data_IF_818912551133
#
_entry.id   IF_818912551133
#
_cell.length_a   1.000
_cell.length_b   1.000
_cell.length_c   1.000
_cell.angle_alpha   90.00
_cell.angle_beta   90.00
_cell.angle_gamma   90.00
#
_symmetry.space_group_name_H-M   'P 1'
#
loop_
_entity.id
_entity.type
_entity.pdbx_description
1 polymer ?
#
# COMPACT_ATOMS: atom_id res chain seq x y z
N UNK A 1 0.95 -11.34 10.76
CA UNK A 1 -0.26 -12.08 11.14
C UNK A 1 0.02 -13.30 11.20
N UNK A 2 0.04 -13.91 9.57
CA UNK A 2 0.44 -15.40 8.85
C UNK A 2 1.54 -15.63 10.07
N UNK A 3 2.80 -14.79 9.90
CA UNK A 3 4.07 -15.86 10.65
C UNK A 3 3.71 -15.77 11.82
N UNK A 4 3.11 -14.65 12.59
CA UNK A 4 2.82 -14.81 14.30
C UNK A 4 1.82 -16.14 14.56
N UNK A 5 1.07 -16.57 13.53
CA UNK A 5 -0.02 -17.50 14.15
C UNK A 5 0.49 -18.74 14.03
N UNK A 6 1.63 -18.88 13.05
CA UNK A 6 2.00 -20.15 13.11
C UNK A 6 3.45 -20.58 14.09
N UNK A 7 3.68 -19.48 14.88
CA UNK A 7 4.81 -19.40 15.17
C UNK A 7 4.45 -19.34 17.17
N UNK A 8 3.23 -19.15 17.34
CA UNK A 8 2.56 -18.62 18.60
C UNK A 8 1.53 -20.30 18.37
N UNK A 9 2.06 -20.76 20.07
CA UNK A 9 0.90 -21.63 20.50
C UNK A 9 -0.70 -21.46 21.01
N UNK A 10 -1.43 -19.88 21.24
CA UNK A 10 -2.46 -19.47 21.25
C UNK A 10 -2.85 -18.08 20.95
N UNK A 11 -3.77 -18.01 20.18
CA UNK A 11 -4.04 -16.43 19.42
C UNK A 11 -5.31 -15.74 20.44
N UNK A 12 -4.60 -14.96 21.10
CA UNK A 12 -6.00 -13.79 21.48
C UNK A 12 -6.37 -12.92 20.43
N UNK A 13 -7.66 -13.09 20.09
CA UNK A 13 -8.76 -12.27 19.30
C UNK A 13 -9.59 -11.24 20.11
N UNK A 14 -8.80 -10.59 19.82
CA UNK A 14 -9.53 -8.74 20.49
C UNK A 14 -10.41 -8.27 19.66
N UNK A 15 -11.50 -8.52 19.75
CA UNK A 15 -12.88 -7.98 19.35
C UNK A 15 -13.40 -6.57 19.95
N UNK A 16 -13.85 -5.40 19.43
CA UNK A 16 -14.75 -4.63 20.48
C UNK A 16 -15.63 -4.80 20.08
N UNK A 17 -16.40 -4.56 21.06
CA UNK A 17 -17.74 -4.55 21.72
C UNK A 17 -18.66 -3.33 21.01
N UNK A 18 -18.39 -2.60 20.44
CA UNK A 18 -18.65 -1.65 20.04
C UNK A 18 -18.50 -1.67 18.22
N UNK A 19 -17.39 -1.65 17.80
CA UNK A 19 -17.41 -2.08 16.12
C UNK A 19 -17.83 -3.37 15.74
N UNK A 20 -17.93 -4.29 16.76
CA UNK A 20 -18.12 -5.66 15.86
C UNK A 20 -16.99 -6.25 15.10
N UNK A 21 -17.44 -8.18 14.46
CA UNK A 21 -16.39 -8.61 13.72
C UNK A 21 -16.48 -7.33 12.15
N UNK A 22 -14.98 -6.69 11.91
CA UNK A 22 -14.24 -6.03 11.19
C UNK A 22 -13.60 -7.07 10.12
N UNK A 23 -13.66 -7.00 9.06
CA UNK A 23 -12.65 -7.52 7.75
C UNK A 23 -11.56 -7.90 7.95
N UNK A 24 -10.57 -6.98 9.03
CA UNK A 24 -9.22 -7.43 9.62
C UNK A 24 -9.73 -8.70 10.87
N UNK A 25 -10.64 -8.71 11.14
CA UNK A 25 -10.83 -9.66 12.29
C UNK A 25 -11.43 -10.76 11.92
N UNK A 26 -12.01 -10.88 10.63
CA UNK A 26 -12.23 -12.33 9.69
C UNK A 26 -10.67 -13.15 9.20
N UNK A 27 -9.70 -11.79 8.99
CA UNK A 27 -8.27 -12.51 8.07
C UNK A 27 -7.86 -12.90 9.59
N UNK A 28 -7.79 -12.36 10.79
CA UNK A 28 -7.12 -12.86 11.85
C UNK A 28 -7.31 -14.37 12.19
N UNK A 29 -9.04 -14.40 12.15
CA UNK A 29 -10.13 -15.81 12.89
C UNK A 29 -8.81 -16.65 11.46
N UNK A 30 -8.80 -16.21 9.82
CA UNK A 30 -8.55 -17.49 9.16
C UNK A 30 -7.11 -17.52 9.48
N UNK A 31 -6.13 -16.87 9.48
CA UNK A 31 -4.81 -17.25 9.83
C UNK A 31 -4.91 -17.89 11.38
N UNK A 32 -5.48 -18.06 12.08
CA UNK A 32 -5.40 -18.47 13.32
C UNK A 32 -5.66 -20.04 13.01
N UNK A 33 -6.65 -20.58 12.45
CA UNK A 33 -7.78 -21.88 11.72
C UNK A 33 -6.49 -22.16 10.66
N UNK A 34 -6.29 -21.56 9.78
CA UNK A 34 -4.92 -22.05 8.98
C UNK A 34 -3.33 -22.93 9.87
N UNK A 35 -3.60 -22.42 11.07
CA UNK A 35 -2.25 -22.35 11.62
C UNK A 35 -2.97 -23.86 12.51
N UNK A 36 -4.00 -23.72 12.77
CA UNK A 36 -4.29 -25.04 13.88
C UNK A 36 -4.35 -24.48 14.78
N UNK A 37 -4.37 -23.47 15.73
CA UNK A 37 -3.98 -22.52 16.70
C UNK A 37 -5.12 -22.33 17.72
N UNK A 38 -5.30 -22.36 19.05
CA UNK A 38 -6.39 -22.36 19.68
C UNK A 38 -6.69 -20.96 19.91
N UNK A 39 -8.02 -20.45 19.97
CA UNK A 39 -8.21 -19.33 19.61
C UNK A 39 -9.13 -18.82 21.24
N UNK A 40 -8.53 -17.95 21.92
CA UNK A 40 -8.85 -17.22 23.09
C UNK A 40 -10.16 -15.90 22.49
N UNK A 41 -10.98 -15.27 22.58
CA UNK A 41 -11.91 -14.40 22.47
C UNK A 41 -12.10 -13.28 23.40
N UNK A 42 -10.76 -11.77 23.47
CA UNK A 42 -11.29 -11.01 24.12
C UNK A 42 -12.04 -9.65 23.66
N UNK A 43 -13.45 -9.93 24.15
CA UNK A 43 -14.34 -8.75 24.17
C UNK A 43 -13.93 -7.40 24.45
N UNK A 44 -13.39 -6.31 23.99
CA UNK A 44 -12.56 -5.04 24.77
C UNK A 44 -13.37 -4.18 24.72
N UNK A 45 -13.56 -2.87 25.08
CA UNK A 45 -14.71 -1.60 25.35
C UNK A 45 -15.86 -1.90 25.77
N UNK A 46 -16.02 -3.19 26.68
CA UNK A 46 -16.95 -3.00 27.45
C UNK A 46 -17.53 -2.12 28.87
N UNK A 47 -16.57 -1.27 28.96
CA UNK A 47 -16.69 0.35 29.53
C UNK A 47 -17.58 1.05 28.56
N UNK A 48 -17.66 1.08 27.79
CA UNK A 48 -18.52 1.67 26.52
C UNK A 48 -20.46 1.55 26.74
N UNK A 49 -20.90 2.51 26.66
CA UNK A 49 -22.70 2.73 26.82
C UNK A 49 -22.89 1.83 25.59
N UNK A 50 -22.52 2.08 24.72
CA UNK A 50 -23.12 1.22 23.32
C UNK A 50 -22.53 0.13 22.94
N UNK A 51 -21.45 -0.45 23.78
CA UNK A 51 -21.15 -1.88 23.99
C UNK A 51 -22.05 -2.92 23.96
N UNK A 52 -21.70 -3.80 22.79
CA UNK A 52 -22.79 -5.23 22.72
C UNK A 52 -21.59 -6.44 22.71
N UNK A 53 -21.53 -6.94 23.67
CA UNK A 53 -20.58 -8.05 23.73
C UNK A 53 -22.05 -9.08 22.96
N UNK A 54 -23.42 -9.50 23.37
CA UNK A 54 -23.64 -10.51 22.68
C UNK A 54 -24.07 -10.34 21.36
N UNK A 55 -23.87 -9.38 20.40
CA UNK A 55 -24.09 -9.06 19.32
C UNK A 55 -22.32 -9.74 18.69
N UNK A 56 -21.50 -9.37 19.68
CA UNK A 56 -20.10 -9.89 18.95
C UNK A 56 -19.98 -11.41 18.87
N UNK A 57 -20.46 -12.07 19.84
CA UNK A 57 -20.97 -13.42 20.24
C UNK A 57 -21.58 -14.11 18.75
N UNK A 58 -22.89 -13.17 18.45
CA UNK A 58 -23.60 -13.97 17.36
C UNK A 58 -22.61 -13.56 16.28
N UNK A 59 -22.48 -12.46 16.23
CA UNK A 59 -21.44 -12.40 14.70
C UNK A 59 -20.18 -13.48 14.34
N UNK A 60 -19.40 -13.69 15.28
CA UNK A 60 -18.38 -14.45 15.62
C UNK A 60 -18.81 -16.14 14.57
N UNK A 61 -20.17 -16.17 15.30
CA UNK A 61 -21.00 -17.63 14.69
C UNK A 61 -20.95 -17.76 13.29
N UNK A 62 -20.77 -16.90 12.54
CA UNK A 62 -21.05 -16.61 11.30
C UNK A 62 -19.33 -17.13 10.61
N UNK A 63 -18.61 -16.94 11.32
CA UNK A 63 -16.96 -17.62 11.24
C UNK A 63 -16.26 -19.11 12.22
N UNK A 64 -17.52 -19.92 12.36
CA UNK A 64 -17.28 -21.17 13.16
C UNK A 64 -16.50 -20.96 14.36
N UNK A 65 -16.48 -19.83 14.79
CA UNK A 65 -16.19 -19.43 16.22
C UNK A 65 -17.34 -19.34 17.05
N UNK A 66 -17.34 -21.06 18.15
CA UNK A 66 -18.57 -21.16 18.79
C UNK A 66 -17.92 -20.57 20.28
N UNK A 67 -18.59 -19.51 21.01
CA UNK A 67 -17.97 -19.27 22.15
C UNK A 67 -18.73 -19.83 23.72
N UNK A 68 -17.73 -19.86 24.82
CA UNK A 68 -18.28 -21.07 25.71
C UNK A 68 -19.79 -20.19 26.19
N UNK A 69 -20.29 -19.42 26.26
CA UNK A 69 -21.19 -18.72 26.65
C UNK A 69 -22.20 -19.38 25.68
N UNK A 70 -22.14 -19.48 24.84
CA UNK A 70 -23.05 -20.26 23.53
C UNK A 70 -22.37 -21.72 23.01
N UNK A 71 -22.26 -22.69 24.70
CA UNK A 71 -22.14 -23.94 24.18
C UNK A 71 -20.80 -24.46 23.09
N UNK A 72 -19.65 -23.54 23.28
CA UNK A 72 -19.06 -23.66 22.21
C UNK A 72 -17.79 -24.24 23.01
N UNK A 73 -16.47 -24.34 22.22
CA UNK A 73 -14.75 -24.77 22.83
C UNK A 73 -14.32 -22.83 23.31
N UNK A 74 -14.62 -22.20 22.48
CA UNK A 74 -13.68 -21.28 22.29
C UNK A 74 -13.72 -20.61 23.61
N UNK A 75 -12.64 -20.08 24.39
CA UNK A 75 -12.76 -19.91 25.78
C UNK A 75 -12.83 -18.17 25.12
N UNK A 76 -13.91 -17.11 25.81
CA UNK A 76 -14.24 -15.90 25.75
C UNK A 76 -14.11 -15.09 27.10
N UNK A 77 -13.34 -13.73 27.27
CA UNK A 77 -13.48 -13.40 28.02
C UNK A 77 -13.97 -11.38 27.84
N UNK A 78 -14.32 -10.71 28.24
CA UNK A 78 -15.17 -9.22 28.29
C UNK A 78 -14.30 -8.72 28.90
N UNK A 79 -13.38 -7.73 28.43
CA UNK A 79 -12.59 -6.80 29.03
C UNK A 79 -12.45 -5.39 29.01
N UNK A 80 -11.95 -4.59 29.18
CA UNK A 80 -12.05 -3.11 29.20
C UNK A 80 -10.54 -3.15 29.72
N UNK A 81 -10.12 -2.52 28.41
CA UNK A 81 -8.33 -2.56 28.30
C UNK A 81 -7.92 -0.93 29.14
N UNK A 82 -8.99 0.05 28.35
CA UNK A 82 -9.06 1.68 29.00
C UNK A 82 -9.01 1.35 30.78
N UNK A 83 -10.26 0.56 31.52
CA UNK A 83 -10.64 0.17 32.89
C UNK A 83 -9.50 0.02 33.50
N UNK A 84 -9.11 -1.44 32.58
CA UNK A 84 -7.97 -2.57 33.29
C UNK A 84 -8.99 -3.88 34.16
N UNK A 85 -10.32 -3.36 33.33
CA UNK A 85 -10.99 -4.68 33.79
C UNK A 85 -11.43 -6.23 33.11
N UNK A 86 -11.48 -6.85 34.23
CA UNK A 86 -11.23 -8.11 33.91
C UNK A 86 -9.92 -8.88 33.03
N UNK A 87 -8.88 -8.16 33.00
CA UNK A 87 -7.55 -8.47 32.15
C UNK A 87 -7.20 -9.91 33.16
N UNK A 88 -7.37 -10.06 34.50
CA UNK A 88 -6.98 -10.95 35.32
C UNK A 88 -7.28 -12.01 34.81
N UNK A 89 -8.99 -11.89 34.07
CA UNK A 89 -9.46 -12.97 33.90
C UNK A 89 -9.47 -13.52 32.68
N UNK A 90 -8.55 -12.73 31.58
CA UNK A 90 -7.92 -13.18 30.20
C UNK A 90 -6.62 -14.16 30.53
N UNK A 91 -5.80 -13.53 31.59
CA UNK A 91 -4.93 -13.85 32.14
C UNK A 91 -5.17 -15.57 32.32
N UNK A 92 -5.83 -15.79 33.05
CA UNK A 92 -6.41 -17.06 33.54
C UNK A 92 -6.80 -17.93 32.62
N UNK A 93 -7.60 -17.71 31.69
CA UNK A 93 -8.37 -18.48 30.64
C UNK A 93 -6.61 -18.20 29.62
N UNK A 94 -5.88 -17.74 29.38
CA UNK A 94 -4.80 -17.74 28.96
C UNK A 94 -3.79 -18.94 29.51
N UNK A 95 -3.48 -19.20 30.81
CA UNK A 95 -2.82 -20.33 31.64
C UNK A 95 -4.14 -21.36 31.19
N UNK A 96 -5.37 -21.50 31.34
CA UNK A 96 -5.99 -22.70 31.15
C UNK A 96 -5.92 -23.07 29.86
N UNK A 97 -5.78 -22.49 28.87
CA UNK A 97 -5.64 -22.66 27.79
C UNK A 97 -4.03 -23.72 27.53
N UNK A 98 -3.39 -23.11 28.00
CA UNK A 98 -1.82 -23.84 28.12
C UNK A 98 -2.04 -24.65 28.65
N UNK A 99 -2.31 -24.68 29.73
CA UNK A 99 -2.78 -26.62 30.49
C UNK A 99 -3.13 -27.09 29.79
N UNK A 100 -4.05 -27.15 29.16
CA UNK A 100 -5.38 -28.15 28.46
C UNK A 100 -4.03 -28.40 26.63
N UNK A 101 -3.09 -27.93 26.65
CA UNK A 101 -2.40 -27.93 25.22
C UNK A 101 -1.46 -29.21 26.02
N UNK A 102 -0.95 -28.91 27.04
CA UNK A 102 0.06 -29.95 27.55
C UNK A 102 1.75 -29.34 26.58
N UNK A 103 1.91 -27.71 27.01
CA UNK A 103 2.80 -27.51 26.32
C UNK A 103 4.49 -28.33 26.70
N UNK A 104 4.98 -28.62 26.21
CA UNK A 104 6.67 -29.11 26.36
C UNK A 104 7.39 -28.58 25.58
N UNK A 105 9.07 -28.18 25.89
CA UNK A 105 9.93 -27.94 25.28
C UNK A 105 11.19 -28.77 26.17
N UNK A 106 12.00 -29.53 24.88
CA UNK A 106 13.63 -29.48 25.51
C UNK A 106 14.29 -28.73 25.81
N UNK A 107 14.86 -28.16 26.78
CA UNK A 107 15.81 -27.26 26.89
C UNK A 107 17.60 -27.71 27.02
N UNK A 108 17.63 -28.92 27.48
CA UNK A 108 18.55 -29.44 27.28
C UNK A 108 19.41 -30.32 25.87
N UNK A 109 19.27 -29.09 24.89
CA UNK A 109 19.91 -29.31 23.35
C UNK A 109 20.02 -28.14 22.66
N UNK A 110 20.45 -27.89 21.80
CA UNK A 110 21.02 -27.10 20.14
C UNK A 110 19.67 -26.30 20.36
N UNK A 111 19.92 -25.15 20.50
CA UNK A 111 18.78 -24.04 19.71
C UNK A 111 18.47 -24.06 18.59
N UNK A 112 16.86 -24.18 18.42
CA UNK A 112 16.41 -23.96 17.38
C UNK A 112 15.00 -23.10 17.85
N UNK A 113 14.76 -22.57 16.17
CA UNK A 113 13.23 -21.38 16.57
C UNK A 113 13.34 -20.65 15.52
N UNK A 114 12.61 -19.47 15.73
CA UNK A 114 12.05 -18.42 14.42
C UNK A 114 12.83 -17.25 14.51
N UNK A 115 13.10 -16.39 13.53
CA UNK A 115 13.69 -14.87 13.20
C UNK A 115 12.07 -14.13 13.41
N UNK A 116 11.74 -13.57 14.58
CA UNK A 116 10.63 -12.57 14.91
C UNK A 116 10.68 -11.16 14.01
N UNK A 117 12.09 -10.93 14.06
CA UNK A 117 12.46 -9.46 13.51
C UNK A 117 13.95 -9.45 13.15
N UNK A 118 14.58 -8.24 11.84
CA UNK A 118 15.46 -8.06 12.52
C UNK A 118 15.73 -6.71 11.75
N UNK A 119 16.89 -6.18 11.75
CA UNK A 119 16.95 -4.53 11.57
C UNK A 119 18.63 -4.76 11.85
N UNK A 120 19.55 -3.29 11.24
CA UNK A 120 20.32 -2.96 10.87
C UNK A 120 20.60 -1.76 11.78
N UNK A 121 21.31 -2.36 13.02
CA UNK A 121 21.71 -1.19 13.98
C UNK A 121 23.29 -0.26 13.75
N UNK A 122 23.35 1.07 13.80
CA UNK A 122 24.52 1.70 13.53
C UNK A 122 25.27 1.68 14.87
N UNK A 123 26.93 1.04 14.91
CA UNK A 123 27.87 0.80 15.30
C UNK A 123 27.38 -0.97 16.19
N UNK A 124 26.35 -1.29 16.53
CA UNK A 124 26.38 -2.43 16.34
C UNK A 124 26.33 -3.30 15.60
N UNK A 125 25.71 -3.40 13.82
CA UNK A 125 25.75 -4.23 12.95
C UNK A 125 24.73 -5.12 13.16
N UNK A 126 24.25 -5.96 11.74
CA UNK A 126 22.78 -6.81 11.82
C UNK A 126 22.48 -7.06 13.04
N UNK A 127 21.54 -7.04 13.52
CA UNK A 127 20.92 -7.84 14.76
C UNK A 127 19.49 -8.40 14.36
N UNK A 128 19.07 -9.31 15.05
CA UNK A 128 17.97 -10.59 14.92
C UNK A 128 16.92 -10.63 16.13
N UNK A 129 15.82 -9.65 16.27
CA UNK A 129 14.99 -10.91 17.74
C UNK A 129 14.68 -12.22 17.09
N UNK A 130 15.02 -13.23 17.87
CA UNK A 130 14.62 -14.30 17.66
C UNK A 130 13.39 -15.33 18.99
N UNK A 131 13.13 -16.10 18.05
CA UNK A 131 12.14 -16.89 19.66
C UNK A 131 12.39 -17.96 19.71
N UNK A 132 13.25 -18.55 20.53
CA UNK A 132 13.92 -20.01 20.84
C UNK A 132 12.24 -20.92 21.12
N UNK A 133 12.65 -21.86 20.38
CA UNK A 133 11.18 -22.89 20.58
C UNK A 133 11.91 -23.87 21.30
N UNK A 134 12.83 -24.47 21.18
CA UNK A 134 13.80 -25.29 21.71
C UNK A 134 15.00 -24.86 22.03
N UNK A 135 15.70 -25.85 22.84
CA UNK A 135 17.39 -26.08 23.77
C UNK A 135 17.59 -24.26 24.03
N UNK A 136 18.55 -24.50 24.61
CA UNK A 136 19.12 -23.16 25.09
C UNK A 136 20.05 -22.61 24.21
N UNK A 137 20.04 -21.37 24.22
CA UNK A 137 20.90 -20.39 23.24
C UNK A 137 21.92 -19.66 23.95
N UNK A 138 22.79 -19.78 23.77
CA UNK A 138 23.89 -19.17 24.91
C UNK A 138 24.63 -17.99 24.20
N UNK A 139 25.45 -17.14 24.68
CA UNK A 139 26.59 -16.56 23.94
C UNK A 139 27.69 -16.86 23.89
N UNK A 140 27.88 -16.85 22.42
CA UNK A 140 29.06 -17.26 21.95
C UNK A 140 28.60 -18.41 20.68
N UNK A 141 27.35 -19.39 20.95
CA UNK A 141 26.96 -19.87 19.71
C UNK A 141 27.22 -19.29 18.65
N UNK A 142 27.53 -20.72 17.54
CA UNK A 142 27.12 -20.38 16.02
C UNK A 142 26.09 -20.33 15.31
N UNK A 143 24.99 -19.65 14.76
CA UNK A 143 23.93 -19.75 14.50
C UNK A 143 23.58 -19.61 13.16
N UNK A 144 22.86 -20.38 12.32
CA UNK A 144 22.68 -20.14 11.31
C UNK A 144 20.81 -19.64 10.73
N UNK A 145 20.26 -18.30 9.91
CA UNK A 145 19.56 -17.96 10.40
C UNK A 145 18.91 -17.59 8.66
N UNK A 146 17.83 -18.73 7.96
CA UNK A 146 18.01 -18.41 6.43
C UNK A 146 19.39 -18.34 5.77
N UNK A 147 19.59 -17.65 4.98
CA UNK A 147 20.84 -17.49 4.22
C UNK A 147 21.90 -16.48 5.22
N UNK A 148 21.37 -16.41 6.69
CA UNK A 148 22.63 -15.66 7.34
C UNK A 148 23.12 -16.46 8.34
N UNK A 149 24.26 -16.00 8.99
CA UNK A 149 25.13 -17.05 9.90
C UNK A 149 25.89 -15.72 11.09
N UNK A 150 25.80 -16.35 11.56
CA UNK A 150 26.75 -15.54 12.85
C UNK A 150 27.33 -16.38 14.31
N UNK A 151 28.36 -15.53 14.66
CA UNK A 151 28.33 -16.08 16.04
C UNK A 151 28.57 -15.05 17.01
N UNK A 152 27.01 -15.65 18.12
CA UNK A 152 26.24 -15.16 18.98
C UNK A 152 27.22 -14.07 20.32
N UNK A 153 27.44 -12.57 19.45
CA UNK A 153 28.32 -11.94 20.48
C UNK A 153 27.83 -11.27 21.69
N UNK A 154 26.32 -11.60 21.86
CA UNK A 154 25.78 -10.55 23.16
C UNK A 154 23.91 -11.22 23.02
N UNK A 155 23.54 -11.35 23.46
CA UNK A 155 22.19 -11.73 23.87
C UNK A 155 21.13 -10.79 24.77
N UNK A 156 20.21 -9.63 24.63
CA UNK A 156 19.50 -8.94 24.83
C UNK A 156 18.10 -9.06 25.07
N UNK A 157 18.03 -8.95 26.31
CA UNK A 157 16.41 -9.73 26.25
C UNK A 157 15.25 -8.33 25.97
N UNK A 158 14.30 -8.51 26.49
CA UNK A 158 12.96 -8.09 26.05
C UNK A 158 12.86 -6.26 26.90
N UNK A 159 13.98 -6.52 27.88
CA UNK A 159 13.89 -4.95 28.92
C UNK A 159 15.42 -4.74 28.54
N UNK A 160 15.89 -5.02 27.56
CA UNK A 160 17.44 -4.23 27.10
C UNK A 160 18.12 -4.91 27.94
N UNK A 161 18.27 -5.85 28.80
CA UNK A 161 19.39 -6.18 29.51
C UNK A 161 20.05 -7.18 28.72
N UNK A 162 21.43 -7.31 29.41
CA UNK A 162 22.22 -8.52 28.48
C UNK A 162 22.30 -9.97 29.68
N UNK A 163 21.67 -10.59 28.53
CA UNK A 163 21.28 -12.47 29.02
C UNK A 163 22.62 -13.28 28.63
N UNK A 164 22.84 -14.21 29.28
CA UNK A 164 24.07 -15.29 28.85
C UNK A 164 23.53 -16.63 28.10
N UNK A 165 21.81 -16.54 28.25
CA UNK A 165 21.27 -17.54 27.71
C UNK A 165 20.07 -17.31 27.53
N UNK A 166 19.27 -17.79 27.05
CA UNK A 166 17.78 -18.03 26.70
C UNK A 166 17.26 -19.21 26.28
N UNK A 167 16.44 -19.90 27.10
CA UNK A 167 15.94 -20.97 26.92
C UNK A 167 14.39 -20.94 25.73
N UNK A 168 13.75 -22.07 26.04
CA UNK A 168 12.43 -22.05 25.17
C UNK A 168 11.53 -21.32 25.39
N UNK A 169 10.60 -20.74 24.71
CA UNK A 169 9.64 -19.47 24.62
C UNK A 169 10.01 -18.14 25.21
N UNK A 170 11.52 -18.11 24.91
CA UNK A 170 12.20 -16.47 25.34
C UNK A 170 12.22 -16.05 24.19
N UNK A 171 11.98 -14.68 24.25
CA UNK A 171 12.34 -13.84 22.62
C UNK A 171 13.86 -13.39 23.22
N UNK A 172 14.79 -13.45 22.30
CA UNK A 172 16.04 -12.70 22.72
C UNK A 172 16.31 -11.90 21.11
N UNK A 173 17.37 -10.79 21.00
CA UNK A 173 17.87 -10.32 20.08
C UNK A 173 19.50 -10.61 20.45
N UNK A 174 19.50 -11.03 19.15
CA UNK A 174 20.94 -11.64 18.67
C UNK A 174 22.21 -10.67 18.10
N UNK A 175 22.90 -10.25 18.55
CA UNK A 175 24.03 -9.35 18.03
C UNK A 175 24.97 -10.08 18.13
N UNK A 176 25.30 -10.35 16.07
CA UNK A 176 27.00 -10.89 15.58
C UNK A 176 26.54 -11.43 14.37
N UNK A 177 25.19 -11.48 13.57
CA UNK A 177 25.02 -11.99 12.04
C UNK A 177 25.70 -11.22 11.66
N UNK A 178 26.34 -11.51 10.55
CA UNK A 178 27.26 -11.41 9.17
C UNK A 178 26.51 -10.14 8.22
N UNK A 179 24.91 -10.69 8.41
CA UNK A 179 23.82 -9.53 7.57
C UNK A 179 22.83 -9.90 8.19
N UNK A 180 21.57 -9.07 7.91
CA UNK A 180 20.17 -9.03 8.97
C UNK A 180 19.59 -10.14 8.09
N UNK A 181 19.11 -11.53 9.15
CA UNK A 181 18.29 -12.30 8.78
C UNK A 181 16.63 -12.20 8.18
N UNK A 182 16.01 -12.45 7.36
CA UNK A 182 14.69 -12.76 6.93
C UNK A 182 13.71 -12.96 8.28
N UNK A 183 12.81 -12.11 8.70
CA UNK A 183 11.51 -12.43 9.56
C UNK A 183 10.86 -13.44 8.99
N UNK A 184 10.71 -14.02 9.90
CA UNK A 184 10.11 -15.64 9.57
C UNK A 184 11.12 -16.82 9.52
N UNK A 185 12.76 -16.11 9.03
CA UNK A 185 13.60 -17.76 8.76
C UNK A 185 13.39 -18.37 10.15
N UNK A 186 13.70 -19.52 9.77
CA UNK A 186 13.93 -20.75 10.72
C UNK A 186 16.00 -20.57 11.31
N UNK A 187 15.80 -20.30 12.29
CA UNK A 187 17.29 -19.95 13.49
C UNK A 187 17.40 -21.80 14.01
N UNK A 188 19.05 -22.10 13.75
CA UNK A 188 19.64 -23.27 14.38
C UNK A 188 21.00 -23.09 14.65
N UNK A 189 21.66 -23.32 16.01
CA UNK A 189 22.62 -23.33 16.40
C UNK A 189 23.71 -24.32 15.75
N UNK A 190 24.16 -24.34 15.35
CA UNK A 190 25.59 -25.46 14.22
C UNK A 190 26.74 -25.69 15.52
N UNK A 191 27.21 -26.43 15.07
CA UNK A 191 28.95 -26.85 15.69
C UNK A 191 29.61 -26.02 15.20
N UNK A 192 30.09 -25.11 13.99
CA UNK A 192 31.67 -24.83 13.82
C UNK A 192 30.62 -23.81 12.22
N UNK A 193 31.89 -22.68 12.34
CA UNK A 193 31.73 -21.61 11.62
C UNK A 193 31.48 -22.19 10.13
N UNK A 194 32.68 -23.06 9.68
CA UNK A 194 32.75 -23.70 8.65
C UNK A 194 31.23 -24.42 8.36
N UNK A 195 30.91 -24.99 8.93
CA UNK A 195 29.34 -25.59 8.61
C UNK A 195 28.05 -24.32 8.10
N UNK A 196 28.41 -23.91 9.30
CA UNK A 196 27.55 -22.78 9.18
C UNK A 196 27.48 -21.72 7.66
N UNK A 197 28.56 -21.42 7.38
CA UNK A 197 29.30 -20.96 5.31
C UNK A 197 28.90 -21.79 4.69
N UNK A 198 29.08 -22.93 4.98
CA UNK A 198 28.56 -23.91 3.88
C UNK A 198 27.14 -24.44 3.64
N UNK A 199 26.64 -24.12 4.55
CA UNK A 199 24.86 -24.27 4.93
C UNK A 199 24.34 -22.79 3.68
N UNK A 200 24.53 -21.64 4.27
CA UNK A 200 24.23 -19.99 4.03
C UNK A 200 24.70 -19.90 2.57
N UNK A 201 26.02 -20.35 1.74
CA UNK A 201 26.40 -20.37 0.81
C UNK A 201 25.60 -21.03 -0.09
N UNK A 202 25.16 -22.32 0.03
CA UNK A 202 24.15 -23.19 -0.70
C UNK A 202 22.95 -22.70 -1.03
N UNK A 203 22.46 -21.94 0.58
CA UNK A 203 21.04 -21.66 0.49
C UNK A 203 21.25 -20.07 -0.59
N UNK A 204 22.28 -18.97 -0.42
CA UNK A 204 22.41 -18.47 -1.50
C UNK A 204 22.41 -18.53 -2.86
N UNK A 205 23.35 -19.60 -3.17
CA UNK A 205 23.72 -19.85 -4.84
C UNK A 205 21.40 -20.47 -5.18
N UNK A 206 21.09 -21.01 -4.27
CA UNK A 206 20.00 -21.61 -4.53
C UNK A 206 18.98 -20.72 -4.71
N UNK A 207 19.09 -19.60 -3.95
CA UNK A 207 18.04 -18.22 -4.27
C UNK A 207 18.27 -17.57 -5.21
N UNK A 208 19.76 -17.26 -5.82
CA UNK A 208 20.12 -16.43 -6.60
C UNK A 208 19.64 -17.61 -8.08
N UNK A 209 19.84 -18.83 -8.34
CA UNK A 209 18.93 -19.68 -9.20
C UNK A 209 17.78 -19.66 -9.41
N UNK A 210 17.11 -19.55 -8.18
CA UNK A 210 15.57 -19.12 -8.46
C UNK A 210 15.13 -17.88 -8.95
N UNK A 211 15.70 -16.67 -8.33
CA UNK A 211 15.96 -15.04 -9.14
C UNK A 211 16.73 -15.17 -10.18
N UNK A 212 17.32 -15.97 -10.74
CA UNK A 212 17.79 -15.56 -12.64
C UNK A 212 17.35 -16.39 -13.03
N UNK A 213 16.25 -17.94 -12.73
CA UNK A 213 15.49 -18.75 -13.26
C UNK A 213 14.37 -17.73 -13.50
N UNK A 214 14.11 -16.43 -13.05
CA UNK A 214 13.11 -15.65 -13.22
C UNK A 214 13.08 -14.89 -14.09
N UNK A 215 14.44 -14.24 -14.11
CA UNK A 215 15.29 -13.34 -15.20
C UNK A 215 15.70 -14.27 -16.35
N UNK A 216 15.10 -15.56 -16.73
CA UNK A 216 15.38 -16.58 -17.96
C UNK A 216 14.77 -15.87 -19.77
N UNK A 217 15.13 -15.91 -20.49
CA UNK A 217 14.95 -14.84 -21.48
C UNK A 217 13.42 -14.50 -21.80
N UNK A 218 13.63 -13.15 -21.73
CA UNK A 218 11.84 -13.24 -22.44
C UNK A 218 11.54 -13.29 -23.69
N UNK A 219 10.82 -14.18 -23.79
CA UNK A 219 10.07 -15.00 -25.10
C UNK A 219 9.46 -13.68 -26.23
N UNK A 220 9.58 -13.59 -26.77
CA UNK A 220 9.31 -12.33 -27.86
C UNK A 220 8.07 -11.82 -27.52
N UNK A 221 7.08 -12.81 -27.23
CA UNK A 221 5.95 -12.52 -26.32
C UNK A 221 5.66 -11.99 -25.25
N UNK A 222 6.40 -12.42 -24.28
CA UNK A 222 6.75 -11.35 -23.03
C UNK A 222 7.26 -10.21 -23.61
N UNK A 223 8.57 -9.57 -24.18
CA UNK A 223 9.05 -8.82 -24.79
C UNK A 223 7.80 -7.62 -25.18
N UNK A 224 6.58 -8.43 -25.93
CA UNK A 224 5.91 -7.62 -26.50
C UNK A 224 4.37 -7.32 -25.44
N UNK A 225 4.54 -8.32 -24.02
CA UNK A 225 3.28 -7.94 -23.26
C UNK A 225 4.48 -7.03 -22.35
N UNK A 226 5.49 -6.67 -21.89
CA UNK A 226 5.96 -5.11 -21.64
C UNK A 226 5.96 -3.95 -22.50
N UNK A 227 6.25 -4.65 -23.71
CA UNK A 227 5.74 -3.10 -24.40
C UNK A 227 4.21 -2.70 -24.44
N UNK A 228 3.42 -3.27 -24.76
CA UNK A 228 2.03 -3.33 -24.23
C UNK A 228 2.06 -2.65 -22.66
N UNK A 229 2.43 -2.80 -21.94
CA UNK A 229 3.14 -2.38 -20.55
C UNK A 229 3.53 -1.32 -20.92
N UNK A 230 4.16 -0.74 -22.21
CA UNK A 230 5.30 0.48 -21.92
C UNK A 230 4.64 2.30 -22.08
N UNK A 231 2.84 2.02 -22.09
CA UNK A 231 1.91 2.99 -22.04
C UNK A 231 1.59 3.78 -20.39
N UNK A 232 2.32 2.32 -19.26
CA UNK A 232 1.76 2.77 -18.35
C UNK A 232 3.18 3.80 -17.08
N UNK A 233 2.78 4.66 -16.80
CA UNK A 233 3.94 5.93 -16.11
C UNK A 233 4.39 4.73 -14.81
N UNK A 234 5.24 4.69 -14.84
CA UNK A 234 5.91 4.78 -13.38
C UNK A 234 6.17 5.80 -12.58
N UNK A 235 6.15 5.59 -11.41
CA UNK A 235 6.68 6.16 -9.93
C UNK A 235 7.62 5.53 -9.17
N UNK A 236 8.83 5.48 -9.47
CA UNK A 236 10.02 5.38 -9.37
C UNK A 236 10.17 5.82 -7.51
N UNK A 237 10.66 4.64 -6.61
CA UNK A 237 10.54 4.52 -5.29
C UNK A 237 11.65 4.40 -5.09
N UNK A 238 12.63 4.40 -3.99
CA UNK A 238 13.12 3.57 -2.58
C UNK A 238 13.00 3.60 -1.65
N UNK A 239 13.06 2.52 -0.83
CA UNK A 239 12.10 2.49 0.77
C UNK A 239 13.29 1.75 1.21
N UNK A 240 12.99 2.74 2.45
CA UNK A 240 14.76 2.62 3.58
C UNK A 240 13.58 2.35 4.63
N UNK A 241 13.69 0.86 5.63
CA UNK A 241 12.97 1.29 6.83
C UNK A 241 13.89 0.86 7.87
N UNK A 242 13.26 0.97 9.03
CA UNK A 242 14.10 0.49 10.43
C UNK A 242 14.26 -0.67 10.68
N UNK A 243 12.99 -1.35 10.23
CA UNK A 243 13.14 -2.92 10.64
C UNK A 243 12.63 -3.75 8.83
N UNK A 244 12.64 -4.48 8.71
CA UNK A 244 12.66 -5.41 7.47
C UNK A 244 11.15 -5.60 7.63
N UNK A 245 10.31 -5.72 8.53
CA UNK A 245 8.31 -6.05 8.71
C UNK A 245 7.81 -5.05 8.04
N UNK A 246 8.45 -3.75 8.85
CA UNK A 246 7.94 -2.40 7.97
C UNK A 246 8.24 -1.88 6.36
N UNK A 247 9.40 -2.63 5.88
CA UNK A 247 9.43 -2.66 4.45
C UNK A 247 9.03 -3.38 3.51
N UNK A 248 8.61 -4.62 4.23
CA UNK A 248 7.41 -5.17 3.35
C UNK A 248 5.76 -4.66 2.99
N UNK A 249 5.70 -4.45 4.40
CA UNK A 249 4.54 -3.98 4.52
C UNK A 249 4.09 -2.93 3.84
N UNK A 250 5.04 -1.87 3.72
CA UNK A 250 4.94 -0.62 2.93
C UNK A 250 5.24 -1.32 1.34
N UNK A 251 5.96 -2.12 0.55
CA UNK A 251 6.14 -2.50 -0.61
C UNK A 251 4.63 -3.38 -1.01
N UNK A 252 4.18 -4.01 -0.31
CA UNK A 252 2.99 -4.45 -0.52
C UNK A 252 1.63 -3.69 -0.71
N UNK A 253 1.87 -2.47 -0.18
CA UNK A 253 0.84 -1.28 -0.01
C UNK A 253 0.95 -0.45 -1.00
N UNK A 254 2.29 -0.28 -1.04
CA UNK A 254 2.54 0.55 -2.68
C UNK A 254 2.24 -0.15 -4.40
N UNK A 255 2.31 -1.50 -3.87
CA UNK A 255 2.24 -2.85 -5.04
C UNK A 255 0.61 -2.41 -5.18
N UNK A 256 -0.61 -2.61 -4.56
CA UNK A 256 -1.56 -2.28 -4.27
C UNK A 256 -2.01 -1.05 -5.03
N UNK A 257 -1.23 -0.35 -4.91
CA UNK A 257 -1.93 0.70 -5.91
C UNK A 257 -1.80 1.44 -7.04
N UNK A 258 -1.21 0.32 -7.68
CA UNK A 258 -0.99 0.22 -8.98
C UNK A 258 -2.31 0.13 -9.75
N UNK A 259 -2.54 0.84 -10.50
CA UNK A 259 -3.56 0.55 -12.09
C UNK A 259 -3.00 0.27 -13.11
N UNK A 260 -3.99 0.29 -13.99
CA UNK A 260 -3.64 0.08 -15.51
C UNK A 260 -2.80 0.87 -16.02
N UNK A 261 -3.30 2.72 -15.43
CA UNK A 261 -2.37 3.56 -16.40
C UNK A 261 -1.21 4.26 -15.51
N UNK A 262 -0.90 3.72 -13.89
CA UNK A 262 0.17 4.11 -13.29
C UNK A 262 0.45 3.16 -11.88
N UNK A 263 1.42 2.75 -12.11
CA UNK A 263 2.04 2.12 -10.44
C UNK A 263 3.55 2.73 -9.69
N UNK A 264 3.47 2.72 -8.74
CA UNK A 264 4.33 2.75 -7.58
C UNK A 264 5.86 1.25 -8.32
N UNK A 265 6.67 2.09 -8.46
CA UNK A 265 7.91 0.99 -8.92
C UNK A 265 8.71 0.99 -7.65
N UNK A 266 9.19 -0.17 -7.13
CA UNK A 266 9.76 -0.03 -5.91
C UNK A 266 11.32 -0.36 -6.78
N UNK A 267 12.26 0.74 -7.05
CA UNK A 267 13.60 0.04 -7.31
C UNK A 267 14.63 -0.35 -6.31
N UNK A 268 14.51 -0.08 -5.11
CA UNK A 268 15.08 -0.59 -4.01
C UNK A 268 14.22 -0.85 -3.03
N UNK A 269 14.46 -1.64 -1.99
CA UNK A 269 14.25 -1.58 -0.74
C UNK A 269 15.15 -2.27 0.57
N UNK A 270 15.25 -1.67 1.58
CA UNK A 270 16.64 -2.10 2.18
C UNK A 270 16.26 -1.72 3.55
N UNK A 271 17.09 -2.04 4.55
CA UNK A 271 16.78 -2.13 6.00
C UNK A 271 17.76 -0.91 6.47
N UNK A 272 17.74 -0.16 7.61
CA UNK A 272 18.33 0.97 8.14
C UNK A 272 18.50 1.51 7.01
N UNK A 273 19.49 3.16 7.79
CA UNK A 273 19.16 4.41 7.34
C UNK A 273 20.23 4.68 5.69
N UNK A 274 19.40 5.91 5.76
CA UNK A 274 19.69 6.18 3.95
C UNK A 274 21.36 6.93 3.83
N UNK A 275 21.76 5.87 3.03
CA UNK A 275 23.32 6.22 2.84
C UNK A 275 23.50 6.74 1.04
N UNK A 276 24.90 7.07 1.25
CA UNK A 276 25.10 7.63 -0.17
C UNK A 276 24.66 7.09 -1.28
N UNK A 277 25.22 5.93 -0.88
CA UNK A 277 24.86 4.94 -2.37
C UNK A 277 23.18 4.65 -3.01
N UNK A 278 22.60 5.04 -1.78
CA UNK A 278 20.93 4.62 -1.88
C UNK A 278 20.75 5.64 -2.58
N UNK A 279 21.09 7.22 -1.97
CA UNK A 279 20.96 8.78 -3.18
C UNK A 279 21.40 7.98 -4.50
N UNK A 280 22.89 7.61 -4.85
CA UNK A 280 23.13 7.48 -5.64
C UNK A 280 22.26 6.63 -7.19
N UNK A 281 21.81 5.91 -6.34
CA UNK A 281 20.96 5.06 -7.51
C UNK A 281 19.34 5.52 -7.33
N UNK A 282 18.92 6.44 -6.24
CA UNK A 282 18.15 6.93 -6.78
C UNK A 282 17.78 7.60 -7.83
N UNK A 283 18.85 8.94 -7.97
CA UNK A 283 19.66 10.06 -8.84
C UNK A 283 19.15 9.38 -10.35
N UNK A 284 20.24 7.74 -10.78
CA UNK A 284 20.39 7.45 -11.48
C UNK A 284 18.83 6.45 -12.14
N UNK A 285 18.04 6.49 -11.21
CA UNK A 285 16.63 5.84 -11.71
C UNK A 285 15.39 6.86 -11.72
N UNK A 286 15.67 8.51 -11.19
CA UNK A 286 14.99 9.51 -10.69
C UNK A 286 14.00 9.22 -10.27
N UNK A 287 14.56 8.17 -8.86
CA UNK A 287 13.54 7.71 -7.73
C UNK A 287 13.08 8.81 -6.38
N UNK A 288 12.33 9.03 -6.14
CA UNK A 288 12.01 9.39 -4.63
C UNK A 288 12.19 8.61 -3.28
N UNK A 289 13.01 8.91 -2.73
CA UNK A 289 13.79 7.95 -1.48
C UNK A 289 12.57 8.13 -0.04
N UNK A 290 12.62 7.53 0.24
CA UNK A 290 10.99 7.22 1.59
C UNK A 290 11.77 6.48 2.50
N UNK A 291 12.30 7.11 3.86
CA UNK A 291 12.68 6.62 5.04
C UNK A 291 11.66 6.55 5.71
N UNK A 292 11.25 5.39 6.41
CA UNK A 292 10.42 4.79 7.05
C UNK A 292 11.04 4.60 8.71
N UNK A 293 11.08 5.56 9.51
CA UNK A 293 11.93 5.58 11.11
C UNK A 293 12.66 5.63 11.21
N UNK A 294 13.94 6.02 9.69
CA UNK A 294 15.33 6.17 9.38
C UNK A 294 15.23 7.67 8.57
N UNK A 295 16.77 7.97 9.22
CA UNK A 295 16.98 9.27 8.91
C UNK A 295 18.55 8.77 7.85
N UNK A 296 18.73 9.72 7.17
CA UNK A 296 19.60 9.95 6.31
C UNK A 296 20.91 10.10 7.29
N UNK A 297 22.30 9.95 6.88
CA UNK A 297 22.89 10.54 7.56
C UNK A 297 23.80 11.76 6.30
N UNK A 298 24.76 12.27 6.98
CA UNK A 298 25.22 13.35 6.64
C UNK A 298 25.30 13.33 5.02
N UNK A 299 26.34 12.78 4.69
CA UNK A 299 26.90 12.54 3.59
C UNK A 299 25.81 12.33 2.49
N UNK A 300 24.83 11.09 2.89
CA UNK A 300 23.79 11.05 2.16
C UNK A 300 22.15 12.35 2.16
N UNK A 301 22.51 13.26 2.83
CA UNK A 301 21.59 14.66 2.86
C UNK A 301 22.37 15.40 1.77
N UNK A 302 23.70 15.65 2.21
CA UNK A 302 24.50 16.42 1.25
C UNK A 302 24.72 15.79 -0.52
N UNK A 303 24.82 14.83 -0.85
CA UNK A 303 24.28 14.25 -1.32
C UNK A 303 22.95 14.34 -2.37
N UNK A 304 22.45 14.27 -1.85
CA UNK A 304 20.79 14.49 -1.79
C UNK A 304 20.55 16.08 -2.98
N UNK A 305 20.94 16.99 -1.59
CA UNK A 305 21.04 18.03 -1.91
C UNK A 305 21.80 18.65 -3.41
N UNK A 306 22.88 18.23 -3.05
CA UNK A 306 23.68 18.39 -4.89
C UNK A 306 22.89 17.42 -5.78
N UNK A 307 22.31 16.47 -6.10
CA UNK A 307 21.88 15.62 -6.83
C UNK A 307 20.40 15.62 -7.25
N UNK A 308 19.42 16.41 -6.34
CA UNK A 308 18.66 17.14 -6.47
C UNK A 308 17.39 16.03 -6.29
N UNK A 309 17.66 15.16 -5.17
CA UNK A 309 16.84 13.70 -4.87
C UNK A 309 15.95 14.34 -3.74
N UNK A 310 14.78 14.19 -3.68
CA UNK A 310 13.41 14.07 -2.54
C UNK A 310 14.34 12.95 -1.75
N UNK A 311 13.71 12.97 -0.49
CA UNK A 311 13.60 12.77 0.73
C UNK A 311 12.58 12.63 1.48
N UNK A 312 11.87 11.87 1.67
CA UNK A 312 10.71 11.83 2.75
C UNK A 312 10.54 11.17 3.56
N UNK A 313 10.59 11.70 4.67
CA UNK A 313 10.46 10.69 6.48
C UNK A 313 8.74 10.51 6.59
N UNK A 314 8.68 9.26 6.79
CA UNK A 314 7.47 9.17 7.61
C UNK A 314 7.30 8.34 8.69
N UNK A 315 6.47 8.07 9.83
CA UNK A 315 6.94 7.49 10.76
C UNK A 315 5.11 6.92 10.93
N UNK A 316 4.14 6.92 9.64
CA UNK A 316 3.07 6.13 9.58
C UNK A 316 2.74 5.47 8.15
N UNK A 317 2.16 4.31 7.97
CA UNK A 317 2.57 3.94 6.67
C UNK A 317 1.16 4.47 6.22
N UNK A 318 0.19 4.70 6.44
CA UNK A 318 -1.29 5.36 5.91
C UNK A 318 -0.60 6.60 4.95
N UNK A 319 -0.15 7.45 6.19
CA UNK A 319 0.66 9.37 5.67
C UNK A 319 1.80 8.90 3.77
N UNK A 320 2.29 7.98 4.51
CA UNK A 320 3.15 7.31 3.18
C UNK A 320 2.53 6.73 2.11
N UNK A 321 0.95 5.66 2.21
CA UNK A 321 0.76 5.42 0.71
C UNK A 321 -0.34 6.45 0.50
N UNK A 322 -0.76 7.87 1.48
CA UNK A 322 -1.53 8.58 0.21
C UNK A 322 -0.47 9.80 0.13
N UNK A 323 0.22 10.04 0.42
CA UNK A 323 1.52 11.04 -0.48
C UNK A 323 1.96 10.25 -1.43
N UNK A 324 2.41 8.99 -1.21
CA UNK A 324 2.02 8.58 -2.67
C UNK A 324 1.48 8.10 -3.82
N UNK A 325 -0.09 7.87 -3.14
CA UNK A 325 -0.99 7.67 -4.01
C UNK A 325 -1.51 9.34 -4.60
N UNK A 326 -1.17 10.24 -3.73
CA UNK A 326 -1.17 11.92 -4.43
C UNK A 326 -0.44 12.02 -4.99
N UNK A 327 0.90 11.66 -5.19
CA UNK A 327 1.93 11.78 -6.15
C UNK A 327 1.54 11.27 -7.13
N UNK A 328 1.34 9.98 -7.58
CA UNK A 328 0.78 9.31 -8.90
C UNK A 328 -0.68 9.56 -9.28
N UNK A 329 -1.35 9.98 -8.71
CA UNK A 329 -2.49 10.86 -8.99
C UNK A 329 -2.40 11.93 -9.88
N UNK A 330 -0.98 12.65 -9.47
CA UNK A 330 -0.39 13.83 -9.90
C UNK A 330 0.02 13.44 -11.45
N UNK A 331 0.54 11.90 -12.11
CA UNK A 331 0.64 11.26 -12.82
C UNK A 331 0.01 11.35 -14.01
N UNK A 332 -1.92 11.04 -13.29
CA UNK A 332 -2.55 10.74 -14.74
C UNK A 332 -2.87 11.73 -15.27
N UNK A 333 -3.49 11.25 -16.58
CA UNK A 333 -4.02 12.36 -17.82
C UNK A 333 -5.05 12.72 -17.17
N UNK A 334 -5.26 14.12 -17.12
CA UNK A 334 -7.08 14.84 -16.94
C UNK A 334 -8.05 14.26 -17.55
N UNK A 335 -9.34 13.82 -17.42
CA UNK A 335 -10.65 13.86 -18.10
C UNK A 335 -10.95 15.15 -18.96
N UNK A 336 -11.43 14.63 -20.10
CA UNK A 336 -12.35 16.15 -20.69
C UNK A 336 -13.81 15.87 -20.34
N UNK A 337 -14.34 16.44 -19.49
CA UNK A 337 -16.20 16.32 -19.55
C UNK A 337 -16.73 17.26 -19.84
N UNK A 338 -17.45 17.23 -21.00
CA UNK A 338 -18.11 18.13 -21.66
C UNK A 338 -19.22 18.61 -21.24
N UNK A 339 -19.73 19.61 -20.59
CA UNK A 339 -20.64 19.56 -20.16
C UNK A 339 -21.74 20.77 -21.40
N UNK A 340 -22.53 20.28 -21.72
CA UNK A 340 -23.62 20.98 -22.69
C UNK A 340 -23.95 22.00 -21.90
N UNK A 341 -24.10 23.13 -22.57
CA UNK A 341 -24.96 24.65 -22.33
C UNK A 341 -26.10 25.52 -23.25
N UNK A 342 -26.51 24.42 -24.02
CA UNK A 342 -27.53 24.85 -25.09
C UNK A 342 -27.57 24.15 -26.32
N UNK A 343 -29.07 24.74 -27.21
CA UNK A 343 -29.29 24.28 -28.12
C UNK A 343 -29.37 25.80 -28.89
N UNK A 344 -29.13 25.88 -30.42
CA UNK A 344 -29.77 26.29 -31.39
C UNK A 344 -30.00 26.19 -33.12
N UNK A 345 -31.29 26.80 -33.30
CA UNK A 345 -31.57 26.20 -35.07
C UNK A 345 -30.90 27.65 -35.55
N UNK A 346 -30.47 27.28 -37.09
CA UNK A 346 -30.31 28.57 -37.77
C UNK A 346 -31.68 28.89 -38.56
N UNK A 347 -31.70 29.71 -38.84
CA UNK A 347 -33.19 30.31 -38.92
C UNK A 347 -32.77 30.99 -40.81
N UNK A 348 -31.36 31.27 -40.92
CA UNK A 348 -31.11 32.43 -41.87
C UNK A 348 -29.65 32.25 -41.89
N UNK A 349 -28.69 32.14 -42.69
CA UNK A 349 -27.74 31.87 -43.68
C UNK A 349 -27.47 33.70 -44.22
N UNK A 350 -26.03 34.62 -43.66
CA UNK A 350 -25.69 35.67 -44.38
C UNK A 350 -24.53 35.82 -44.54
N UNK A 351 -24.17 35.85 -46.03
CA UNK A 351 -22.69 36.04 -46.37
C UNK A 351 -22.30 37.76 -46.07
N UNK A 352 -21.14 37.75 -45.01
CA UNK A 352 -20.62 38.90 -45.18
C UNK A 352 -19.14 38.90 -45.62
N UNK A 353 -18.79 39.82 -46.55
CA UNK A 353 -17.60 40.16 -47.45
C UNK A 353 -16.35 40.28 -46.47
N UNK A 354 -16.56 40.28 -44.94
CA UNK A 354 -14.92 40.53 -43.99
C UNK A 354 -15.18 39.63 -43.04
N UNK A 355 -16.04 38.67 -42.83
CA UNK A 355 -16.11 37.53 -41.66
C UNK A 355 -16.65 35.68 -42.63
N UNK A 356 -17.21 35.82 -43.78
CA UNK A 356 -17.80 34.60 -43.90
C UNK A 356 -19.05 34.70 -44.01
N UNK A 357 -19.68 33.30 -43.91
CA UNK A 357 -21.35 32.82 -44.00
C UNK A 357 -20.79 33.38 -42.15
N UNK A 358 -22.42 34.14 -41.54
CA UNK A 358 -22.73 33.80 -40.12
C UNK A 358 -24.66 33.72 -40.66
N UNK A 359 -24.60 32.96 -39.37
CA UNK A 359 -26.11 32.08 -39.16
C UNK A 359 -26.71 32.73 -38.24
N UNK A 360 -27.91 33.61 -38.56
CA UNK A 360 -29.08 34.07 -37.73
C UNK A 360 -29.91 32.44 -37.17
N UNK A 361 -29.13 32.29 -36.33
CA UNK A 361 -29.93 31.15 -35.08
C UNK A 361 -31.40 31.87 -34.18
N UNK A 362 -31.84 31.04 -33.95
CA UNK A 362 -32.38 30.71 -32.36
C UNK A 362 -32.43 30.21 -31.51
N UNK A 363 -31.90 30.62 -30.39
CA UNK A 363 -31.36 29.34 -29.25
C UNK A 363 -32.30 29.06 -28.70
N UNK A 364 -32.94 27.41 -28.90
CA UNK A 364 -34.18 26.87 -28.39
C UNK A 364 -33.83 26.72 -27.19
N UNK A 365 -32.60 25.99 -26.86
CA UNK A 365 -32.21 25.40 -24.96
C UNK A 365 -31.22 25.83 -24.24
N UNK A 366 -31.41 26.24 -23.39
CA UNK A 366 -29.45 26.23 -22.43
C UNK A 366 -29.27 27.80 -22.87
N UNK A 367 -27.90 27.95 -23.22
CA UNK A 367 -27.19 29.32 -23.71
C UNK A 367 -26.23 28.72 -24.53
N UNK A 368 -26.07 30.09 -25.43
CA UNK A 368 -24.75 29.90 -26.09
C UNK A 368 -23.97 30.71 -26.01
N UNK A 369 -22.44 30.64 -25.36
CA UNK A 369 -21.42 31.14 -24.96
C UNK A 369 -20.63 31.03 -26.06
N UNK A 370 -19.82 32.81 -26.47
CA UNK A 370 -18.38 33.06 -27.15
C UNK A 370 -16.85 32.12 -26.85
N UNK A 371 -16.69 31.36 -28.11
CA UNK A 371 -15.48 30.73 -27.58
C UNK A 371 -15.64 29.22 -27.16
N UNK A 372 -16.91 28.84 -27.02
CA UNK A 372 -17.40 27.19 -26.07
C UNK A 372 -17.38 26.50 -27.84
N UNK A 373 -17.24 24.97 -27.65
CA UNK A 373 -17.21 24.09 -28.61
C UNK A 373 -18.67 23.94 -28.92
N UNK A 374 -18.60 23.62 -30.64
CA UNK A 374 -19.72 23.66 -30.99
C UNK A 374 -20.09 22.56 -31.91
N UNK A 375 -20.98 21.85 -31.87
CA UNK A 375 -21.18 20.92 -32.83
C UNK A 375 -22.29 21.32 -33.91
N UNK A 376 -22.74 21.32 -35.04
CA UNK A 376 -23.04 21.83 -35.58
C UNK A 376 -23.84 20.11 -36.54
N UNK A 377 -25.02 19.66 -36.06
CA UNK A 377 -26.09 18.23 -36.47
C UNK A 377 -27.00 19.12 -38.04
N UNK A 378 -27.11 18.14 -38.57
CA UNK A 378 -27.82 18.20 -40.09
C UNK A 378 -28.93 16.57 -39.76
N UNK A 379 -30.15 16.38 -39.66
CA UNK A 379 -31.07 15.34 -39.42
C UNK A 379 -30.22 14.63 -38.20
N UNK A 380 -29.95 15.15 -37.84
CA UNK A 380 -29.66 14.62 -36.42
C UNK A 380 -28.37 14.17 -36.45
N UNK A 381 -27.12 14.47 -37.39
CA UNK A 381 -26.14 13.82 -37.54
C UNK A 381 -24.93 15.06 -37.48
N UNK A 382 -24.04 14.71 -36.30
CA UNK A 382 -22.86 15.56 -36.60
C UNK A 382 -21.90 15.71 -37.61
N UNK A 383 -21.93 17.03 -38.43
CA UNK A 383 -21.45 17.51 -39.25
C UNK A 383 -20.11 18.09 -39.35
N UNK A 384 -19.93 18.82 -38.45
CA UNK A 384 -18.66 19.65 -37.78
C UNK A 384 -18.87 19.71 -36.37
N UNK A 385 -17.34 19.64 -36.00
CA UNK A 385 -17.01 19.94 -34.73
C UNK A 385 -16.02 21.08 -34.70
N UNK A 386 -16.34 22.13 -33.86
CA UNK A 386 -15.60 23.63 -33.95
C UNK A 386 -15.60 24.50 -32.58
N UNK A 387 -15.10 25.76 -33.10
CA UNK A 387 -15.45 26.52 -32.01
C UNK A 387 -15.89 27.98 -32.43
N UNK A 388 -16.88 28.27 -31.67
CA UNK A 388 -17.94 29.68 -31.80
C UNK A 388 -16.98 30.98 -31.65
N UNK A 389 -16.26 31.13 -33.17
CA UNK A 389 -15.49 33.24 -32.91
C UNK A 389 -16.47 33.67 -32.95
N UNK A 390 -17.57 33.96 -33.30
CA UNK A 390 -18.23 35.59 -32.86
C UNK A 390 -19.35 35.02 -32.65
N UNK A 391 -20.19 35.51 -31.73
CA UNK A 391 -21.40 35.55 -31.03
C UNK A 391 -21.71 36.97 -31.21
N UNK A 392 -22.87 37.81 -31.58
CA UNK A 392 -23.43 38.82 -31.90
C UNK A 392 -25.20 38.67 -31.66
N UNK A 393 -25.44 39.82 -31.24
CA UNK A 393 -26.53 40.04 -31.12
C UNK A 393 -26.85 41.37 -31.24
N UNK A 394 -27.99 41.15 -32.40
CA UNK A 394 -28.11 42.55 -33.63
C UNK A 394 -26.61 43.17 -34.37
N UNK A 395 -26.10 44.40 -33.56
CA UNK A 395 -24.72 44.42 -34.21
C UNK A 395 -23.69 44.76 -33.43
N UNK A 396 -23.96 44.11 -31.65
CA UNK A 396 -23.19 44.03 -30.81
C UNK A 396 -22.25 42.99 -30.56
N UNK A 397 -21.62 42.50 -29.84
CA UNK A 397 -20.56 41.56 -29.86
C UNK A 397 -21.18 41.24 -28.15
N UNK A 398 -21.27 39.94 -28.37
CA UNK A 398 -22.06 39.55 -26.47
C UNK A 398 -21.13 38.32 -26.21
N UNK A 399 -20.73 38.00 -24.95
CA UNK A 399 -20.21 37.26 -24.17
C UNK A 399 -21.10 35.60 -24.44
N UNK A 400 -22.79 35.93 -23.90
CA UNK A 400 -23.25 34.92 -23.95
C UNK A 400 -24.90 35.33 -24.61
N UNK A 401 -25.88 34.28 -24.95
CA UNK A 401 -27.03 34.19 -25.61
C UNK A 401 -28.41 33.56 -24.57
N UNK A 402 -29.03 33.68 -24.14
CA UNK A 402 -30.21 32.60 -23.42
C UNK A 402 -30.66 32.46 -24.43
N UNK A 403 -31.64 31.35 -24.20
CA UNK A 403 -32.74 30.24 -24.65
C UNK A 403 -34.21 31.87 -24.54
N UNK A 404 -34.56 31.36 -26.28
CA UNK A 404 -35.51 32.23 -26.79
C UNK A 404 -35.01 33.60 -27.57
N UNK A 405 -33.72 33.66 -27.61
CA UNK A 405 -33.23 35.06 -28.33
C UNK A 405 -32.60 34.79 -29.80
N UNK A 406 -32.77 35.59 -30.39
CA UNK A 406 -32.13 35.41 -31.74
C UNK A 406 -30.55 35.95 -31.72
N UNK A 407 -29.57 35.45 -32.51
CA UNK A 407 -28.36 36.37 -32.55
C UNK A 407 -27.86 35.48 -33.65
N UNK A 408 -26.31 36.46 -33.92
CA UNK A 408 -25.70 35.83 -35.17
C UNK A 408 -24.57 35.09 -34.38
N UNK A 409 -24.25 34.19 -35.43
CA UNK A 409 -22.89 33.33 -34.90
C UNK A 409 -22.14 32.83 -35.85
N UNK A 410 -20.64 33.09 -36.07
CA UNK A 410 -19.73 32.44 -36.71
C UNK A 410 -18.79 31.24 -36.30
N UNK A 411 -18.39 30.20 -37.17
CA UNK A 411 -17.84 29.56 -36.81
C UNK A 411 -16.22 29.32 -37.08
N UNK A 412 -15.20 29.11 -36.52
CA UNK A 412 -13.72 29.22 -36.49
C UNK A 412 -13.91 28.34 -38.00
N UNK A 413 -13.24 28.85 -38.96
CA UNK A 413 -12.72 27.42 -40.03
C UNK A 413 -13.59 27.24 -40.86
N UNK A 414 -14.67 26.91 -40.44
CA UNK A 414 -15.98 26.42 -41.49
C UNK A 414 -17.02 27.41 -42.11
N UNK A 415 -17.85 26.68 -42.98
CA UNK A 415 -18.27 27.85 -43.67
C UNK A 415 -19.66 27.14 -44.68
N UNK A 416 -19.65 25.46 -44.46
CA UNK A 416 -21.19 24.82 -45.05
C UNK A 416 -22.15 25.00 -43.98
N UNK A 417 -22.78 25.97 -43.57
CA UNK A 417 -23.80 25.93 -42.62
C UNK A 417 -25.26 26.29 -43.81
N UNK A 418 -26.29 25.44 -43.46
CA UNK A 418 -27.51 25.30 -44.03
C UNK A 418 -28.58 26.59 -43.25
N UNK A 419 -29.72 26.53 -43.35
CA UNK A 419 -31.00 26.76 -42.66
C UNK A 419 -31.36 25.96 -42.70
N UNK A 420 -31.83 25.68 -41.29
CA UNK A 420 -32.43 24.41 -40.58
C UNK A 420 -31.29 23.35 -40.20
N UNK A 421 -29.98 23.66 -39.66
CA UNK A 421 -29.08 23.01 -39.46
C UNK A 421 -29.11 23.69 -37.69
N UNK A 422 -28.70 22.65 -36.70
CA UNK A 422 -29.04 22.64 -35.39
C UNK A 422 -27.43 22.67 -34.44
N UNK A 423 -27.43 23.74 -33.89
CA UNK A 423 -26.01 24.17 -33.10
C UNK A 423 -26.33 23.35 -31.44
N UNK A 424 -25.47 22.44 -31.27
CA UNK A 424 -25.12 22.28 -29.88
C UNK A 424 -23.88 22.68 -29.58
N UNK A 425 -24.35 23.79 -28.38
CA UNK A 425 -22.73 24.42 -27.91
C UNK A 425 -22.86 23.63 -26.19
N UNK A 426 -21.54 23.30 -26.16
CA UNK A 426 -20.92 22.49 -25.03
C UNK A 426 -19.27 23.02 -24.46
N UNK A 427 -19.23 23.03 -23.13
CA UNK A 427 -18.02 23.07 -22.70
C UNK A 427 -17.04 22.21 -22.54
N UNK A 428 -15.60 22.24 -22.47
CA UNK A 428 -14.95 21.16 -21.95
C UNK A 428 -14.41 21.47 -21.14
N UNK A 429 -14.22 20.58 -19.47
CA UNK A 429 -13.88 20.52 -18.63
C UNK A 429 -13.01 19.31 -18.35
N UNK A 430 -12.12 20.46 -17.94
CA UNK A 430 -10.39 19.63 -17.71
C UNK A 430 -10.42 18.97 -15.83
N UNK A 431 -10.99 18.42 -15.99
CA UNK A 431 -10.97 17.55 -14.53
C UNK A 431 -9.87 16.63 -14.11
N UNK A 432 -9.37 17.18 -12.95
CA UNK A 432 -7.97 16.37 -12.91
C UNK A 432 -8.70 14.47 -11.83
N UNK A 433 -8.21 14.05 -12.56
CA UNK A 433 -8.43 12.56 -11.80
C UNK A 433 -7.22 12.52 -11.02
N UNK A 434 -8.18 11.67 -9.77
CA UNK A 434 -7.19 11.33 -8.60
C UNK A 434 -7.48 9.27 -8.40
N UNK A 435 -6.42 8.62 -7.95
CA UNK A 435 -6.66 7.31 -7.60
C UNK A 435 -7.65 6.98 -6.17
#
# INVERSE_FOLDING_TARGET
RARGAKVTDIVVLVVAADDGVMPQTVEAINHAKAAGVPIIVAINKIDKPQADPSRVRTELLSHEIVVESMSGETLEVEVSALKQLNLDKLLEAVHLQAEILDLKANPNRSAEGIVVEAKLERGRGPVGTVLVQRGTLAVGDIVVAGSSWGRVRALIDDKGQNVTEAGPSVPVEILGFDSAPEAGDQFAVVENEARAREITDYRMRKRREALGSAAAPRTLEQMMQSLKEAGKKEFPLLVKGDVQGSVEAIAGALKKLGTDEVEARIVHSGVGGITESDISLASASKAVVVGFNVRANAQAKSAADRDGVEIRYYSIIYDLVDDVKSAMSGLLAPTKKENFLGYATIKQVFNISKTGKVAGCLVTDGKVERGAKVRLLRDKVVIHEGTLSVLKRFKDDVKEVPAGQECGMAFANYQDIREGDEIECFNVEIIQRSL
#
